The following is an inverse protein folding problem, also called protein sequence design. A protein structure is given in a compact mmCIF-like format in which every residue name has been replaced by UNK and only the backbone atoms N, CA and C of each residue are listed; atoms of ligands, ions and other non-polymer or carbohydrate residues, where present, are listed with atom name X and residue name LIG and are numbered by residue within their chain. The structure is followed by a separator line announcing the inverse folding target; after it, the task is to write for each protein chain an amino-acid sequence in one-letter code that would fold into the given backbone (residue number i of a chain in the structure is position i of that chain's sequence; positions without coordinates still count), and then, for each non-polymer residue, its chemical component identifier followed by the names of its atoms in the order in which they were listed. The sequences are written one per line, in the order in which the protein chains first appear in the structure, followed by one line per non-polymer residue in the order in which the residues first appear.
data_IF_133308548109
#
_entry.id   IF_133308548109
#
_cell.length_a   1.000
_cell.length_b   1.000
_cell.length_c   1.000
_cell.angle_alpha   90.00
_cell.angle_beta   90.00
_cell.angle_gamma   90.00
#
_symmetry.space_group_name_H-M   'P 1'
#
loop_
_entity.id
_entity.type
_entity.pdbx_description
1 polymer ?
#
# COMPACT_ATOMS: atom_id res chain seq x y z
N UNK A 1 -13.32 19.07 -5.17
CA UNK A 1 -12.25 19.02 -4.47
C UNK A 1 -13.10 19.10 -2.56
N UNK A 2 -13.40 20.23 -2.67
CA UNK A 2 -13.98 20.59 -1.27
C UNK A 2 -14.52 19.44 -0.35
N UNK A 3 -15.27 18.54 -0.91
CA UNK A 3 -16.20 17.32 -0.36
C UNK A 3 -15.37 16.00 0.26
N UNK A 4 -14.19 16.09 0.24
CA UNK A 4 -13.04 15.37 0.66
C UNK A 4 -12.53 15.57 1.94
N UNK A 5 -12.19 17.09 1.55
CA UNK A 5 -11.52 17.72 2.61
C UNK A 5 -13.13 18.22 4.03
N UNK A 6 -14.07 18.41 3.50
CA UNK A 6 -14.71 18.69 4.38
C UNK A 6 -15.33 17.00 5.35
N UNK A 7 -15.59 15.87 4.67
CA UNK A 7 -15.99 14.61 4.64
C UNK A 7 -14.60 14.80 5.92
N UNK A 8 -13.22 14.38 5.44
CA UNK A 8 -11.95 13.94 6.32
C UNK A 8 -11.99 14.86 7.37
N UNK A 9 -12.09 15.91 7.84
CA UNK A 9 -12.16 17.73 8.59
C UNK A 9 -13.73 16.65 9.27
N UNK A 10 -14.84 16.60 9.42
CA UNK A 10 -16.07 16.39 10.06
C UNK A 10 -15.87 14.58 10.58
N UNK A 11 -15.25 14.32 9.84
CA UNK A 11 -15.53 12.50 10.81
C UNK A 11 -13.73 12.23 11.27
N UNK A 12 -12.48 12.81 11.13
CA UNK A 12 -11.17 12.22 11.45
C UNK A 12 -10.90 13.18 12.26
N UNK A 13 -11.38 14.73 12.10
CA UNK A 13 -10.57 16.05 12.35
C UNK A 13 -9.19 16.17 12.01
N UNK A 14 -8.56 15.25 11.75
CA UNK A 14 -7.04 15.32 11.26
C UNK A 14 -6.73 14.06 9.96
N UNK A 15 -5.74 14.63 9.53
CA UNK A 15 -4.93 13.42 8.32
C UNK A 15 -3.70 13.48 8.46
N UNK A 16 -3.86 11.74 8.41
CA UNK A 16 -2.86 10.96 9.14
C UNK A 16 -1.72 11.05 7.73
N UNK A 17 -2.22 11.00 6.52
CA UNK A 17 -1.37 10.30 5.77
C UNK A 17 -2.04 10.59 4.16
N UNK A 18 -1.65 11.56 3.44
CA UNK A 18 -2.15 11.74 2.30
C UNK A 18 -1.36 10.60 1.23
N UNK A 19 -2.03 10.23 0.21
CA UNK A 19 -1.94 9.07 -1.33
C UNK A 19 -2.20 10.14 -2.39
N UNK A 20 -1.36 10.48 -2.92
CA UNK A 20 -1.38 10.91 -5.05
C UNK A 20 -1.41 9.73 -5.80
N UNK A 21 -1.95 8.91 -5.33
CA UNK A 21 -1.87 7.94 -6.53
C UNK A 21 -2.36 7.88 -7.95
N UNK A 22 -3.24 8.51 -8.04
CA UNK A 22 -3.82 9.04 -9.41
C UNK A 22 -3.02 9.84 -9.85
N UNK A 23 -2.81 9.24 -11.35
CA UNK A 23 -2.28 9.58 -12.74
C UNK A 23 -3.32 9.09 -13.90
N UNK A 24 -2.59 9.89 -15.07
CA UNK A 24 -2.99 10.03 -16.33
C UNK A 24 -2.10 9.62 -17.21
N UNK A 25 -2.21 8.82 -18.47
CA UNK A 25 -0.79 8.92 -19.17
C UNK A 25 -0.90 9.06 -20.23
N UNK A 26 -0.30 10.09 -21.19
CA UNK A 26 0.30 10.50 -22.52
C UNK A 26 0.43 9.29 -22.90
N UNK A 27 -0.01 8.97 -24.06
CA UNK A 27 0.12 7.85 -25.29
C UNK A 27 1.80 7.19 -25.19
N UNK A 28 1.67 6.10 -24.41
CA UNK A 28 3.03 5.33 -24.47
C UNK A 28 3.65 4.78 -25.55
N UNK A 29 3.03 5.29 -26.57
CA UNK A 29 3.23 5.46 -28.26
C UNK A 29 4.48 6.27 -28.54
N UNK A 30 3.76 7.51 -27.75
CA UNK A 30 4.45 8.83 -28.58
C UNK A 30 6.31 8.73 -27.65
N UNK A 31 6.93 8.30 -28.98
CA UNK A 31 8.72 7.82 -28.29
C UNK A 31 8.87 9.73 -28.29
N UNK A 32 8.56 10.79 -28.67
CA UNK A 32 9.18 11.84 -28.79
C UNK A 32 8.26 12.96 -27.46
N UNK A 33 8.64 13.73 -26.42
CA UNK A 33 7.10 14.51 -26.08
C UNK A 33 6.79 15.88 -26.97
N UNK A 34 7.44 15.85 -27.97
CA UNK A 34 7.05 16.99 -28.81
C UNK A 34 5.78 16.48 -29.93
N UNK A 35 5.52 15.13 -29.74
CA UNK A 35 4.93 14.54 -31.13
C UNK A 35 3.18 14.46 -29.87
N UNK A 36 3.42 14.09 -28.71
CA UNK A 36 2.29 14.27 -27.94
C UNK A 36 0.99 15.23 -28.00
N UNK A 37 -0.09 14.14 -27.85
CA UNK A 37 -1.04 15.19 -28.49
C UNK A 37 -1.71 15.82 -26.86
N UNK A 38 -1.49 17.43 -27.46
CA UNK A 38 -1.51 18.58 -26.12
C UNK A 38 -2.78 18.40 -25.45
N UNK A 39 -4.05 18.09 -25.95
CA UNK A 39 -4.68 17.52 -25.07
C UNK A 39 -4.66 16.38 -24.11
N UNK A 40 -3.95 15.59 -23.99
CA UNK A 40 -3.11 14.32 -23.39
C UNK A 40 -2.68 15.27 -22.47
N UNK A 41 -1.65 15.99 -22.72
CA UNK A 41 -0.77 16.55 -21.87
C UNK A 41 -1.13 17.08 -21.23
N UNK A 42 -2.24 18.30 -21.12
CA UNK A 42 -2.89 19.35 -20.18
C UNK A 42 -3.53 18.34 -19.57
N UNK A 43 -4.40 17.30 -20.07
CA UNK A 43 -4.92 16.32 -18.96
C UNK A 43 -4.18 15.61 -17.70
N UNK A 44 -2.85 15.13 -18.65
CA UNK A 44 -1.50 14.68 -17.58
C UNK A 44 -0.99 15.97 -16.28
N UNK A 45 -0.95 17.21 -16.82
CA UNK A 45 -0.79 18.47 -16.12
C UNK A 45 -1.63 18.56 -14.77
N UNK A 46 -3.10 18.60 -15.69
CA UNK A 46 -4.46 18.42 -14.39
C UNK A 46 -4.53 17.24 -13.57
N UNK A 47 -4.12 16.17 -13.84
CA UNK A 47 -4.36 14.90 -13.02
C UNK A 47 -2.99 14.92 -11.99
N UNK A 48 -2.18 14.87 -13.46
CA UNK A 48 -0.46 14.36 -12.20
C UNK A 48 -0.22 15.69 -11.49
N UNK A 49 -0.15 16.74 -11.81
CA UNK A 49 0.39 17.88 -11.49
C UNK A 49 -0.58 18.68 -10.29
N UNK A 50 -1.16 19.66 -10.73
CA UNK A 50 -2.69 20.47 -10.26
C UNK A 50 -3.56 19.57 -9.68
N UNK A 51 -3.95 18.54 -9.60
CA UNK A 51 -4.78 17.80 -8.84
C UNK A 51 -3.86 17.57 -7.18
N UNK A 52 -2.87 16.84 -7.55
CA UNK A 52 -2.17 16.68 -6.34
C UNK A 52 -2.10 17.84 -5.35
N UNK A 53 -1.46 18.76 -6.10
CA UNK A 53 -1.22 20.35 -5.68
C UNK A 53 -2.29 20.90 -4.75
N UNK A 54 -3.42 21.32 -5.61
CA UNK A 54 -4.75 21.39 -4.91
C UNK A 54 -5.11 20.85 -3.96
N UNK A 55 -5.15 19.53 -3.70
CA UNK A 55 -5.52 18.33 -2.96
C UNK A 55 -4.53 18.64 -1.85
N UNK A 56 -3.56 18.85 -1.89
CA UNK A 56 -2.54 19.15 -0.69
C UNK A 56 -2.77 20.40 -0.21
N UNK A 57 -3.27 21.52 -0.79
CA UNK A 57 -3.49 22.50 -0.35
C UNK A 57 -4.82 22.81 0.24
N UNK A 58 -5.74 21.91 -0.23
CA UNK A 58 -7.00 21.94 0.64
C UNK A 58 -6.93 21.09 1.80
N UNK A 59 -6.15 20.08 2.05
CA UNK A 59 -5.81 19.16 3.37
C UNK A 59 -4.77 19.63 4.37
N UNK A 60 -4.10 20.25 3.76
CA UNK A 60 -2.95 21.51 4.63
C UNK A 60 -2.89 21.06 6.11
N UNK A 61 -4.33 21.85 6.10
CA UNK A 61 -4.70 22.44 7.74
C UNK A 61 -4.58 20.72 8.66
N UNK A 62 -5.33 19.69 7.77
CA UNK A 62 -5.40 18.81 8.59
C UNK A 62 -4.76 17.54 8.56
N UNK A 63 -3.31 17.87 7.66
CA UNK A 63 -2.03 17.46 7.45
C UNK A 63 -1.38 18.23 8.89
N UNK A 64 -1.54 18.92 9.11
CA UNK A 64 -0.31 19.68 10.25
C UNK A 64 -0.81 19.08 11.84
N UNK A 65 -2.59 19.28 11.84
CA UNK A 65 -3.06 18.16 13.03
C UNK A 65 -2.82 16.87 13.28
N UNK A 66 -2.07 16.31 12.49
CA UNK A 66 -1.53 14.74 12.79
C UNK A 66 -0.24 15.19 13.41
N UNK A 67 -0.19 13.52 14.03
CA UNK A 67 1.57 13.26 14.97
C UNK A 67 2.38 13.05 14.04
N UNK A 68 3.65 13.54 13.96
CA UNK A 68 4.75 13.64 12.91
C UNK A 68 4.76 11.88 12.96
N UNK A 69 4.62 11.03 13.98
CA UNK A 69 5.00 9.39 13.98
C UNK A 69 3.80 9.07 13.15
N UNK A 70 2.67 9.25 13.03
CA UNK A 70 1.28 9.08 12.29
C UNK A 70 1.62 8.17 11.13
N UNK A 71 2.73 8.80 10.54
CA UNK A 71 2.79 7.74 8.74
C UNK A 71 3.98 6.84 9.02
N UNK A 72 4.93 6.49 10.06
CA UNK A 72 5.77 5.60 10.44
C UNK A 72 5.25 4.62 11.12
N UNK A 73 3.81 5.05 11.98
CA UNK A 73 2.53 3.77 12.55
C UNK A 73 1.90 2.84 10.97
N UNK A 74 1.51 4.00 10.14
CA UNK A 74 0.63 3.87 9.01
C UNK A 74 1.49 2.41 8.08
N UNK A 75 2.87 3.44 7.69
CA UNK A 75 3.62 2.91 7.17
C UNK A 75 3.84 0.99 7.99
N UNK A 76 4.27 0.72 9.25
CA UNK A 76 4.37 -0.34 9.92
C UNK A 76 3.08 -1.22 9.71
N UNK A 77 1.75 -1.02 10.15
CA UNK A 77 0.14 -1.37 10.12
C UNK A 77 0.35 -1.91 8.29
N UNK A 78 0.93 -0.81 7.33
CA UNK A 78 0.49 -1.86 6.39
C UNK A 78 0.97 -2.84 5.81
N UNK A 79 3.08 -2.74 6.34
CA UNK A 79 4.04 -4.05 6.30
C UNK A 79 3.09 -5.14 6.96
N UNK A 80 2.49 -4.85 8.19
CA UNK A 80 2.50 -6.08 8.91
C UNK A 80 1.37 -6.74 7.95
N UNK A 81 -0.19 -6.22 7.67
CA UNK A 81 -0.86 -6.63 6.57
C UNK A 81 -0.19 -7.63 5.30
N UNK A 82 0.77 -6.68 4.65
CA UNK A 82 1.67 -7.47 3.66
C UNK A 82 2.05 -8.70 4.33
N UNK A 83 3.22 -9.04 5.00
CA UNK A 83 3.67 -9.87 5.68
C UNK A 83 2.16 -11.18 6.07
N UNK A 84 1.54 -10.34 6.70
CA UNK A 84 0.13 -11.39 6.73
C UNK A 84 -0.24 -12.52 5.57
N UNK A 85 -0.10 -11.84 4.69
CA UNK A 85 -0.27 -11.94 3.65
C UNK A 85 0.38 -12.90 2.94
N UNK A 86 1.64 -12.90 2.80
CA UNK A 86 3.00 -13.55 2.25
C UNK A 86 3.07 -14.73 3.28
N UNK A 87 3.01 -14.57 4.38
CA UNK A 87 3.31 -15.61 5.27
C UNK A 87 1.51 -16.67 5.66
N UNK A 88 0.58 -16.47 4.94
CA UNK A 88 -0.42 -17.20 5.18
C UNK A 88 -0.73 -18.83 4.97
N UNK A 89 0.02 -19.44 4.12
CA UNK A 89 0.16 -20.60 3.92
C UNK A 89 1.01 -21.17 5.17
N UNK A 90 1.59 -20.80 6.08
CA UNK A 90 2.46 -20.72 7.02
C UNK A 90 2.31 -20.75 8.70
N UNK A 91 2.95 -21.40 9.50
CA UNK A 91 2.06 -20.96 10.66
C UNK A 91 2.16 -20.01 11.66
N UNK A 92 3.00 -18.84 10.70
CA UNK A 92 3.43 -17.73 11.70
C UNK A 92 2.01 -16.67 11.14
N UNK A 93 1.89 -15.92 12.70
CA UNK A 93 0.95 -15.13 12.52
C UNK A 93 2.01 -13.47 12.76
N UNK A 94 0.79 -12.45 12.35
CA UNK A 94 1.67 -11.58 11.64
C UNK A 94 0.29 -10.17 12.40
N UNK A 95 0.74 -9.59 13.67
CA UNK A 95 -0.11 -8.84 13.94
C UNK A 95 0.50 -7.58 14.60
N UNK A 96 -0.24 -6.59 14.22
CA UNK A 96 0.05 -5.38 14.65
C UNK A 96 -0.59 -4.98 16.25
N UNK A 97 0.23 -4.29 17.68
CA UNK A 97 -0.54 -4.20 18.84
C UNK A 97 -0.36 -2.72 18.99
N UNK A 98 -1.99 -2.06 19.26
CA UNK A 98 -1.76 -0.90 19.93
C UNK A 98 -1.82 -1.14 21.55
N UNK A 99 -0.83 -0.46 22.16
CA UNK A 99 -0.37 -0.38 23.68
C UNK A 99 -1.39 0.34 23.99
N UNK A 100 -1.78 1.46 23.65
CA UNK A 100 -2.75 2.32 24.02
C UNK A 100 -1.65 3.75 24.88
N UNK A 101 -2.45 4.62 25.26
CA UNK A 101 -1.18 5.69 26.09
C UNK A 101 -0.53 4.62 27.59
N UNK A 102 1.26 4.73 27.28
CA UNK A 102 1.63 4.31 28.24
C UNK A 102 2.92 4.95 28.90
N UNK A 103 2.70 5.25 30.16
CA UNK A 103 3.69 5.67 31.20
C UNK A 103 5.07 5.69 30.86
N UNK A 104 5.74 5.67 29.89
CA UNK A 104 7.34 4.54 29.59
C UNK A 104 7.64 6.16 29.14
N UNK A 105 7.23 8.06 28.92
CA UNK A 105 7.92 8.71 28.28
C UNK A 105 7.91 9.96 29.20
N UNK A 106 8.35 9.83 30.60
CA UNK A 106 8.46 10.85 31.93
C UNK A 106 8.26 11.99 30.72
N UNK A 107 9.26 12.47 30.27
CA UNK A 107 9.07 13.72 29.22
C UNK A 107 7.87 14.33 29.02
N UNK A 108 6.92 13.21 28.80
CA UNK A 108 5.24 13.92 28.08
C UNK A 108 4.34 14.15 29.46
N UNK A 109 5.34 14.36 30.88
CA UNK A 109 4.03 14.52 31.80
C UNK A 109 3.00 13.72 31.62
N UNK A 110 2.41 12.82 31.10
CA UNK A 110 1.59 11.36 31.22
C UNK A 110 1.30 10.77 31.92
N UNK A 111 2.25 11.07 32.99
CA UNK A 111 2.96 9.79 33.95
C UNK A 111 1.26 9.47 34.89
N UNK A 112 0.39 10.32 35.02
CA UNK A 112 -0.75 10.09 36.13
C UNK A 112 -1.82 10.15 35.21
N UNK A 113 -2.13 9.93 33.75
CA UNK A 113 -3.15 9.85 32.82
C UNK A 113 -3.16 8.53 31.92
N UNK A 114 -1.75 8.38 31.58
CA UNK A 114 -1.26 7.26 31.02
C UNK A 114 -1.41 6.14 31.97
N UNK A 115 -1.44 4.91 31.24
CA UNK A 115 -1.36 3.08 31.83
C UNK A 115 -0.12 2.60 31.98
N UNK A 116 0.20 1.86 33.04
CA UNK A 116 1.56 1.19 33.65
C UNK A 116 2.23 0.76 32.44
N UNK A 117 3.37 0.51 32.29
CA UNK A 117 4.31 -0.13 30.87
C UNK A 117 3.48 -1.91 30.89
N UNK A 118 3.46 -2.29 31.92
CA UNK A 118 3.02 -3.77 32.26
C UNK A 118 1.95 -3.48 31.61
N UNK A 119 0.62 -2.99 32.05
CA UNK A 119 -0.47 -3.15 31.37
C UNK A 119 -0.50 -2.99 29.76
N UNK A 120 0.71 -2.15 29.41
CA UNK A 120 0.84 -2.04 27.74
C UNK A 120 1.38 -3.16 27.46
N UNK A 121 2.08 -4.21 27.99
CA UNK A 121 3.11 -5.17 27.31
C UNK A 121 1.66 -6.24 27.79
N UNK A 122 0.57 -6.19 28.04
CA UNK A 122 0.04 -7.39 27.66
C UNK A 122 -0.40 -7.89 26.68
N UNK A 123 -1.15 -6.85 25.97
CA UNK A 123 -1.23 -6.87 24.61
C UNK A 123 -0.43 -7.63 23.55
N UNK A 124 1.02 -7.40 23.57
CA UNK A 124 2.12 -7.93 22.86
C UNK A 124 2.25 -9.42 23.62
N UNK A 125 2.55 -9.43 24.80
CA UNK A 125 2.07 -10.72 25.48
C UNK A 125 1.25 -11.54 25.12
N UNK A 126 -0.09 -11.28 24.95
CA UNK A 126 -1.70 -12.29 23.79
C UNK A 126 -1.18 -12.15 22.58
N UNK A 127 -0.70 -11.33 21.95
CA UNK A 127 -0.08 -11.37 20.37
C UNK A 127 1.02 -12.69 19.99
N UNK A 128 2.24 -12.33 20.85
CA UNK A 128 3.02 -13.41 20.97
C UNK A 128 2.86 -14.80 21.46
N UNK A 129 1.51 -15.23 22.34
CA UNK A 129 1.34 -16.74 22.67
C UNK A 129 -0.15 -17.11 22.31
N UNK A 130 -0.17 -16.20 20.86
CA UNK A 130 -1.87 -16.92 20.11
C UNK A 130 -1.53 -18.31 20.08
N UNK A 131 -2.45 -19.07 20.13
CA UNK A 131 -2.61 -20.96 19.59
C UNK A 131 -2.67 -20.72 17.81
N UNK A 132 -2.00 -21.98 17.55
CA UNK A 132 -2.39 -21.81 15.92
C UNK A 132 -3.29 -21.86 15.34
N UNK A 133 -3.37 -21.02 14.56
CA UNK A 133 -5.12 -21.15 13.81
C UNK A 133 -5.33 -19.23 14.25
N UNK A 134 -4.78 -18.81 15.33
CA UNK A 134 -5.37 -17.79 16.08
C UNK A 134 -5.20 -16.30 14.63
N UNK A 135 -5.88 -15.49 15.43
CA UNK A 135 -5.86 -14.34 13.89
C UNK A 135 -4.47 -13.83 13.65
N UNK A 136 -4.52 -13.34 12.45
CA UNK A 136 -3.14 -12.77 11.95
C UNK A 136 -3.77 -11.61 10.69
N UNK A 137 -2.64 -10.68 10.21
CA UNK A 137 -3.45 -9.27 9.80
C UNK A 137 -4.48 -8.92 10.21
N UNK A 138 -4.20 -8.03 11.68
CA UNK A 138 -5.09 -7.34 12.26
C UNK A 138 -4.57 -6.22 13.28
N UNK A 139 -4.88 -5.34 13.20
CA UNK A 139 -4.32 -4.55 14.50
C UNK A 139 -5.12 -4.46 15.40
N UNK A 140 -4.72 -4.93 17.17
CA UNK A 140 -5.46 -5.03 17.82
C UNK A 140 -4.86 -4.29 19.40
N UNK A 141 -5.93 -4.09 19.61
CA UNK A 141 -5.82 -2.78 21.15
C UNK A 141 -6.54 -4.39 22.54
N UNK A 142 -5.81 -4.32 23.92
CA UNK A 142 -6.73 -5.48 24.61
C UNK A 142 -6.89 -6.78 24.38
N UNK A 143 -6.46 -7.29 22.80
CA UNK A 143 -7.02 -8.36 22.47
C UNK A 143 -7.91 -8.15 21.44
N UNK A 144 -8.41 -7.05 21.30
CA UNK A 144 -9.84 -6.71 20.68
C UNK A 144 -9.00 -6.54 19.07
N UNK A 145 -10.18 -6.72 17.85
CA UNK A 145 -9.83 -6.27 16.94
C UNK A 145 -10.56 -5.10 16.69
N UNK A 146 -9.10 -3.74 16.02
CA UNK A 146 -9.45 -2.18 15.86
C UNK A 146 -9.96 -2.43 14.54
N UNK A 147 -8.63 -2.78 13.77
CA UNK A 147 -8.94 -2.22 12.50
C UNK A 147 -8.35 -4.02 11.54
N UNK A 148 -9.08 -4.30 10.72
CA UNK A 148 -8.46 -5.59 9.52
C UNK A 148 -7.67 -4.94 8.49
N UNK A 149 -6.22 -5.30 8.87
CA UNK A 149 -4.86 -4.74 7.69
C UNK A 149 -4.90 -5.66 6.82
N UNK A 150 -5.77 -6.56 6.39
CA UNK A 150 -5.96 -7.73 5.10
C UNK A 150 -6.61 -6.96 3.99
N UNK A 151 -6.14 -6.79 2.85
CA UNK A 151 -6.95 -6.42 1.91
C UNK A 151 -8.53 -7.17 1.19
N UNK A 152 -9.40 -6.33 1.34
CA UNK A 152 -11.14 -6.42 0.82
C UNK A 152 -11.76 -6.80 2.39
N UNK A 153 -11.27 -7.00 3.44
CA UNK A 153 -12.17 -6.79 4.47
C UNK A 153 -12.76 -5.60 5.70
N UNK A 154 -13.41 -5.12 4.56
CA UNK A 154 -14.05 -3.60 4.97
C UNK A 154 -14.71 -3.67 6.12
N UNK A 155 -14.57 -3.06 7.61
CA UNK A 155 -15.63 -2.78 8.51
C UNK A 155 -16.92 -2.95 7.76
N UNK A 156 -17.69 -3.96 7.86
CA UNK A 156 -19.07 -3.62 7.53
C UNK A 156 -20.45 -3.14 8.52
N UNK A 157 -20.15 -2.22 9.08
CA UNK A 157 -20.80 -1.12 9.37
C UNK A 157 -21.11 0.10 8.66
N UNK A 158 -21.55 -0.47 7.28
CA UNK A 158 -22.52 0.59 6.66
C UNK A 158 -23.52 -0.25 5.76
N UNK A 159 -24.60 -0.08 5.02
CA UNK A 159 -26.05 -0.59 4.99
C UNK A 159 -25.80 -0.96 3.25
N UNK A 160 -25.81 -2.22 3.48
CA UNK A 160 -25.45 -3.45 2.38
C UNK A 160 -25.45 -2.82 0.73
N UNK A 161 -24.69 -3.78 0.43
CA UNK A 161 -24.11 -3.97 -0.98
C UNK A 161 -24.22 -4.65 -1.29
N UNK A 162 -25.24 -5.62 -1.55
CA UNK A 162 -25.03 -6.94 -2.62
C UNK A 162 -23.99 -6.45 -3.76
N UNK A 163 -23.09 -7.34 -4.15
CA UNK A 163 -21.85 -7.29 -4.70
C UNK A 163 -21.24 -9.30 -5.51
N UNK A 164 -22.80 -9.54 -5.72
CA UNK A 164 -22.71 -10.36 -6.77
C UNK A 164 -21.71 -10.22 -7.72
N UNK A 165 -20.65 -9.89 -7.92
CA UNK A 165 -19.58 -9.62 -9.16
C UNK A 165 -18.20 -10.53 -8.85
N UNK A 166 -18.04 -11.41 -10.26
CA UNK A 166 -16.79 -12.16 -10.22
C UNK A 166 -15.37 -10.83 -9.80
N UNK A 167 -14.62 -11.33 -8.02
CA UNK A 167 -13.58 -10.60 -8.16
C UNK A 167 -12.39 -10.96 -9.05
N UNK A 168 -12.45 -10.25 -10.15
CA UNK A 168 -11.04 -10.16 -11.52
C UNK A 168 -9.77 -9.70 -10.31
N UNK A 169 -9.25 -10.68 -9.68
CA UNK A 169 -7.91 -10.44 -8.89
C UNK A 169 -7.28 -9.35 -9.77
N UNK A 170 -6.87 -8.37 -9.30
CA UNK A 170 -5.82 -7.34 -9.64
C UNK A 170 -4.61 -8.11 -10.48
N UNK A 171 -4.37 -7.99 -11.33
CA UNK A 171 -3.38 -8.27 -12.19
C UNK A 171 -1.79 -7.83 -11.96
N UNK A 172 -1.30 -7.13 -11.00
CA UNK A 172 0.08 -6.73 -10.62
C UNK A 172 0.03 -7.78 -9.49
N UNK A 173 -0.85 -8.77 -8.71
CA UNK A 173 -1.14 -9.04 -7.79
C UNK A 173 -0.70 -10.88 -8.08
N UNK A 174 -1.37 -11.40 -9.24
CA UNK A 174 -1.24 -12.33 -9.46
C UNK A 174 0.18 -12.96 -9.98
N UNK A 175 1.20 -11.80 -10.03
CA UNK A 175 2.55 -12.31 -10.73
C UNK A 175 3.72 -12.29 -9.39
N UNK A 176 3.34 -11.96 -8.39
CA UNK A 176 3.87 -12.35 -6.99
C UNK A 176 3.72 -13.97 -6.56
N UNK A 177 2.64 -14.11 -7.08
CA UNK A 177 2.09 -15.52 -6.28
C UNK A 177 2.65 -16.93 -7.52
N UNK A 178 3.60 -16.33 -8.97
CA UNK A 178 3.61 -17.69 -9.65
C UNK A 178 4.46 -16.81 -10.79
N UNK A 179 5.85 -16.92 -10.26
CA UNK A 179 7.12 -16.70 -11.18
C UNK A 179 7.12 -17.37 -12.85
N UNK A 180 6.47 -18.54 -12.75
CA UNK A 180 5.71 -19.22 -14.13
C UNK A 180 4.75 -19.41 -14.86
N UNK A 181 3.78 -18.25 -14.23
CA UNK A 181 2.53 -17.73 -15.10
C UNK A 181 3.26 -17.42 -16.80
N UNK A 182 3.25 -17.82 -17.82
CA UNK A 182 3.42 -17.36 -19.00
C UNK A 182 2.61 -16.02 -19.77
N UNK A 183 2.75 -15.63 -19.79
CA UNK A 183 1.74 -14.62 -20.62
C UNK A 183 0.57 -15.48 -21.59
N UNK A 184 -0.89 -15.18 -21.21
CA UNK A 184 -1.41 -15.49 -22.08
C UNK A 184 -1.71 -14.39 -23.04
N UNK A 185 -1.00 -14.37 -24.13
CA UNK A 185 -1.00 -14.30 -25.60
C UNK A 185 -0.11 -13.84 -26.68
N UNK A 186 1.37 -14.14 -26.32
CA UNK A 186 2.72 -14.11 -27.29
C UNK A 186 2.98 -15.48 -27.27
N UNK A 187 2.73 -15.92 -28.74
CA UNK A 187 3.93 -16.82 -29.84
C UNK A 187 5.04 -16.60 -29.13
N UNK A 188 5.89 -17.53 -27.64
CA UNK A 188 6.79 -18.01 -28.16
C UNK A 188 7.87 -18.35 -29.18
N UNK A 189 8.50 -16.99 -29.71
CA UNK A 189 9.55 -18.07 -30.83
C UNK A 189 11.03 -17.56 -30.49
N UNK A 190 11.73 -18.90 -30.14
CA UNK A 190 12.81 -18.95 -29.44
C UNK A 190 13.79 -18.74 -30.04
N UNK A 191 14.47 -17.15 -29.89
CA UNK A 191 16.23 -16.85 -30.99
C UNK A 191 17.12 -17.26 -29.85
N UNK A 192 17.78 -18.50 -29.85
CA UNK A 192 18.89 -18.78 -29.34
C UNK A 192 19.53 -18.24 -30.01
N UNK A 193 20.43 -17.65 -28.90
CA UNK A 193 21.84 -16.59 -28.73
C UNK A 193 23.05 -17.19 -29.62
N UNK A 194 23.00 -17.07 -31.18
CA UNK A 194 24.23 -17.52 -31.48
C UNK A 194 25.39 -16.51 -31.76
N UNK A 195 26.50 -16.44 -31.25
CA UNK A 195 28.03 -15.79 -31.25
C UNK A 195 28.38 -15.88 -32.61
N UNK A 196 28.54 -14.62 -32.94
CA UNK A 196 28.73 -14.14 -34.25
C UNK A 196 30.04 -14.70 -34.99
N UNK A 197 30.14 -14.91 -36.01
CA UNK A 197 31.93 -15.62 -36.76
C UNK A 197 32.65 -14.55 -37.06
N UNK A 198 33.66 -15.08 -36.28
CA UNK A 198 35.09 -14.13 -37.09
C UNK A 198 35.61 -14.72 -38.42
N UNK A 199 36.01 -13.31 -38.81
CA UNK A 199 36.65 -13.14 -39.92
C UNK A 199 37.82 -13.68 -40.62
N UNK A 200 38.03 -14.76 -41.13
CA UNK A 200 39.56 -14.76 -41.72
C UNK A 200 39.66 -14.63 -43.02
N UNK A 201 40.49 -14.30 -43.05
CA UNK A 201 41.22 -13.30 -44.32
C UNK A 201 41.96 -14.51 -45.60
N UNK A 202 41.85 -14.22 -46.56
CA UNK A 202 43.14 -14.65 -47.61
C UNK A 202 42.70 -15.67 -48.62
N UNK A 203 43.02 -15.11 -49.98
CA UNK A 203 43.53 -15.42 -51.15
C UNK A 203 42.24 -15.54 -52.33
N UNK A 204 42.67 -15.37 -53.26
CA UNK A 204 41.90 -15.65 -54.49
C UNK A 204 42.60 -17.09 -55.35
N UNK A 205 42.11 -17.76 -56.47
CA UNK A 205 43.07 -17.32 -57.50
C UNK A 205 42.16 -16.78 -59.00
N UNK A 206 43.10 -16.63 -60.18
CA UNK A 206 42.97 -16.68 -61.46
C UNK A 206 41.61 -16.06 -62.00
#
# INVERSE_FOLDING_TARGET
MTAVADYAAGTFGRLDVLINNASDIVDFAALSALDADPAAVQSALDIDVLGPWQLTQLVLPLLKAAPAHSFAKHALNTLTGVLATALRDTPILVNAVDPGETATHPERGDEDTARPALESARGVGWAATLPPGGPTGGLFRDGQLVLSLLPGTENTAGPDRDRSGPTAGNPYYARISDPGAGCPGARCSRATRGRPPRRAGGSGPR
#
